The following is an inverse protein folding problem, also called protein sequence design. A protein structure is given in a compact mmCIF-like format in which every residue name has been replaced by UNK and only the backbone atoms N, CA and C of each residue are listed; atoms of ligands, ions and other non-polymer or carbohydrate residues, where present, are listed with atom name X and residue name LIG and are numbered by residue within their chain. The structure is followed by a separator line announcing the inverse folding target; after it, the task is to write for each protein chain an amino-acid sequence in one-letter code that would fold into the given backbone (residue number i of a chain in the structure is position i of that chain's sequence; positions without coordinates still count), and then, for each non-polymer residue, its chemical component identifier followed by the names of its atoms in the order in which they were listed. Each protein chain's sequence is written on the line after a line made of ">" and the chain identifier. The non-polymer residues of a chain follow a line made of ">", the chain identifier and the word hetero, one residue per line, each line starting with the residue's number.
data_IF_469050403149
#
_entry.id   IF_469050403149
#
_cell.length_a   1.000
_cell.length_b   1.000
_cell.length_c   1.000
_cell.angle_alpha   90.00
_cell.angle_beta   90.00
_cell.angle_gamma   90.00
#
_symmetry.space_group_name_H-M   'P 1'
#
loop_
_entity.id
_entity.type
_entity.pdbx_description
1 polymer ?
#
# COMPACT_ATOMS: atom_id res chain seq x y z
N UNK A 1 26.86 2.15 -3.21
CA UNK A 1 27.03 2.97 -2.16
C UNK A 1 27.04 4.45 -3.08
N UNK A 2 28.34 4.91 -3.35
CA UNK A 2 28.73 6.20 -3.59
C UNK A 2 27.34 7.35 -4.32
N UNK A 3 27.07 6.53 -5.42
CA UNK A 3 25.74 7.21 -6.13
C UNK A 3 24.83 7.70 -5.69
N UNK A 4 24.24 6.13 -4.57
CA UNK A 4 23.25 7.23 -3.97
C UNK A 4 23.65 8.07 -2.70
N UNK A 5 24.47 8.11 -1.89
CA UNK A 5 25.27 8.81 -1.08
C UNK A 5 25.18 10.67 -1.93
N UNK A 6 25.45 10.30 -3.15
CA UNK A 6 25.52 11.92 -3.89
C UNK A 6 24.35 12.01 -3.94
N UNK A 7 23.34 11.77 -4.69
CA UNK A 7 21.95 11.74 -4.60
C UNK A 7 20.93 12.18 -3.37
N UNK A 8 21.28 11.60 -2.14
CA UNK A 8 20.68 11.92 -1.28
C UNK A 8 20.78 13.45 -0.69
N UNK A 9 21.88 13.80 -0.31
CA UNK A 9 21.46 15.57 -0.16
C UNK A 9 20.88 16.69 -0.78
N UNK A 10 21.30 16.74 -2.16
CA UNK A 10 20.09 17.53 -2.57
C UNK A 10 18.75 17.05 -2.55
N UNK A 11 18.30 16.04 -2.95
CA UNK A 11 16.88 15.70 -2.10
C UNK A 11 16.23 15.43 -0.71
N UNK A 12 16.92 15.77 -0.08
CA UNK A 12 16.68 15.84 1.30
C UNK A 12 16.76 17.31 1.76
N UNK A 13 17.53 18.26 1.01
CA UNK A 13 17.34 19.64 0.66
C UNK A 13 16.08 19.63 0.42
N UNK A 14 15.51 19.12 -0.66
CA UNK A 14 14.01 19.48 -1.37
C UNK A 14 13.21 19.24 -0.46
N UNK A 15 13.31 17.97 0.06
CA UNK A 15 12.14 17.39 0.63
C UNK A 15 11.83 17.66 2.37
N UNK A 16 13.12 18.00 2.91
CA UNK A 16 13.08 18.38 3.98
C UNK A 16 12.73 17.44 5.23
N UNK A 17 13.39 16.14 4.98
CA UNK A 17 13.14 14.99 6.13
C UNK A 17 12.97 15.42 7.37
N UNK A 18 12.31 14.90 8.34
CA UNK A 18 12.20 15.29 9.75
C UNK A 18 11.41 14.74 10.45
N UNK A 19 11.41 14.60 12.15
CA UNK A 19 10.38 14.23 12.60
C UNK A 19 10.74 12.48 13.04
N UNK A 20 11.84 11.89 12.96
CA UNK A 20 12.77 10.47 13.25
C UNK A 20 12.02 10.17 14.06
N UNK A 21 11.36 9.16 14.37
CA UNK A 21 11.00 8.25 15.56
C UNK A 21 11.09 6.81 15.29
N UNK A 22 11.14 6.21 16.05
CA UNK A 22 10.50 4.87 16.26
C UNK A 22 9.34 4.73 15.84
N UNK A 23 8.80 3.67 15.07
CA UNK A 23 6.87 3.73 14.74
C UNK A 23 6.71 2.79 16.66
N UNK A 24 5.86 3.00 17.15
CA UNK A 24 5.81 2.54 18.62
C UNK A 24 4.47 1.27 18.03
N UNK A 25 3.81 1.73 16.90
CA UNK A 25 2.76 0.52 16.33
C UNK A 25 2.97 -0.31 15.82
N UNK A 26 4.66 -0.79 15.67
CA UNK A 26 5.42 -1.70 14.83
C UNK A 26 6.59 -2.62 15.91
N UNK A 27 6.75 -3.70 15.38
CA UNK A 27 8.27 -4.26 16.37
C UNK A 27 9.34 -3.33 16.62
N UNK A 28 9.27 -3.20 18.28
CA UNK A 28 10.52 -2.51 18.55
C UNK A 28 11.93 -2.87 18.05
N UNK A 29 12.93 -2.10 17.73
CA UNK A 29 13.81 -2.21 17.41
C UNK A 29 14.68 -3.52 18.02
N UNK A 30 15.50 -4.14 17.29
CA UNK A 30 15.77 -5.42 17.57
C UNK A 30 17.16 -5.74 17.09
N UNK A 31 17.79 -6.66 17.31
CA UNK A 31 18.57 -8.06 17.19
C UNK A 31 18.22 -8.71 15.93
N UNK A 32 18.63 -8.70 14.50
CA UNK A 32 18.69 -9.82 13.77
C UNK A 32 19.63 -9.88 12.78
N UNK A 33 19.64 -11.21 12.44
CA UNK A 33 20.40 -11.53 11.58
C UNK A 33 20.04 -11.62 10.22
N UNK A 34 20.70 -10.99 9.28
CA UNK A 34 20.17 -11.08 7.93
C UNK A 34 21.48 -11.15 6.93
N UNK A 35 21.28 -12.18 5.73
CA UNK A 35 22.23 -12.36 5.03
C UNK A 35 23.99 -12.71 5.96
N UNK A 36 23.97 -13.71 6.88
CA UNK A 36 24.64 -13.78 7.65
C UNK A 36 25.47 -12.70 8.58
N UNK A 37 24.63 -11.81 8.85
CA UNK A 37 25.19 -10.33 9.09
C UNK A 37 24.30 -10.33 10.41
N UNK A 38 24.69 -10.13 11.50
CA UNK A 38 24.14 -9.23 12.44
C UNK A 38 23.91 -7.96 12.35
N UNK A 39 22.73 -7.71 12.67
CA UNK A 39 22.51 -6.02 12.80
C UNK A 39 20.92 -5.91 13.80
N UNK A 40 21.13 -4.32 13.88
CA UNK A 40 20.18 -3.74 14.86
C UNK A 40 18.99 -3.53 13.67
N UNK A 41 17.89 -3.95 13.61
CA UNK A 41 16.54 -3.47 12.79
C UNK A 41 15.82 -2.35 13.56
N UNK A 42 15.33 -1.79 12.94
CA UNK A 42 14.62 -0.42 13.43
C UNK A 42 13.31 -0.16 12.19
N UNK A 43 12.32 0.01 12.89
CA UNK A 43 11.46 0.65 12.02
C UNK A 43 11.06 1.96 12.74
N UNK A 44 10.70 3.03 11.81
CA UNK A 44 10.65 4.34 11.91
C UNK A 44 9.75 4.81 10.95
N UNK A 45 9.19 6.33 12.07
CA UNK A 45 8.29 7.42 11.07
C UNK A 45 9.01 8.07 10.79
N UNK A 46 9.10 9.22 9.77
CA UNK A 46 9.30 10.53 9.46
C UNK A 46 8.26 11.00 8.45
N UNK A 47 8.70 12.53 8.39
CA UNK A 47 7.90 13.83 7.73
C UNK A 47 8.95 14.24 6.90
N UNK A 48 7.79 14.47 5.96
CA UNK A 48 8.71 15.56 5.16
C UNK A 48 7.89 16.47 4.79
N UNK A 49 8.23 17.85 3.71
CA UNK A 49 7.67 18.79 3.20
C UNK A 49 6.30 18.41 2.93
N UNK A 50 6.09 17.46 2.07
CA UNK A 50 4.75 17.21 1.45
C UNK A 50 4.61 16.14 1.90
N UNK A 51 4.83 15.50 2.68
CA UNK A 51 3.67 14.08 3.36
C UNK A 51 4.52 13.51 4.55
N UNK A 52 4.11 12.18 5.04
CA UNK A 52 4.71 11.14 5.85
C UNK A 52 4.88 10.07 5.33
N UNK A 53 5.90 9.30 6.20
CA UNK A 53 6.33 8.15 5.56
C UNK A 53 7.11 7.25 6.74
N UNK A 54 7.64 6.53 6.27
CA UNK A 54 7.74 5.10 6.91
C UNK A 54 9.29 4.25 6.52
N UNK A 55 10.09 3.67 7.47
CA UNK A 55 10.81 3.44 6.82
C UNK A 55 11.16 1.59 7.74
N UNK A 56 12.49 1.27 7.06
CA UNK A 56 13.34 -0.01 7.82
C UNK A 56 14.84 0.75 7.64
N UNK A 57 15.28 0.67 8.76
CA UNK A 57 16.86 0.75 9.14
C UNK A 57 17.59 -0.61 9.78
N UNK A 58 18.79 -0.97 9.39
CA UNK A 58 19.90 -1.99 9.62
C UNK A 58 20.52 -0.99 9.74
N UNK A 59 21.35 -1.34 10.92
CA UNK A 59 22.82 -0.54 11.58
C UNK A 59 23.37 -2.10 11.66
N UNK A 60 24.28 -1.88 11.57
CA UNK A 60 25.56 -2.83 11.80
C UNK A 60 26.83 -1.83 12.31
N UNK A 61 27.93 -2.68 13.47
CA UNK A 61 28.70 -2.18 13.62
C UNK A 61 30.18 -1.91 12.65
N UNK A 62 30.61 -0.67 12.08
CA UNK A 62 32.04 -0.41 11.63
C UNK A 62 33.31 -0.23 12.50
N UNK A 63 33.67 -1.75 12.12
CA UNK A 63 35.18 -1.93 12.82
C UNK A 63 36.41 -0.40 12.66
N UNK A 64 36.29 -0.12 11.28
CA UNK A 64 36.82 0.91 11.12
C UNK A 64 37.27 2.75 11.94
N UNK A 65 35.20 2.74 12.49
CA UNK A 65 35.22 3.96 12.99
C UNK A 65 34.77 3.24 14.58
N UNK A 66 35.73 1.88 15.24
CA UNK A 66 35.56 2.16 16.38
C UNK A 66 34.46 1.61 17.34
N UNK A 67 33.79 0.59 16.09
CA UNK A 67 32.14 0.17 15.84
C UNK A 67 30.96 0.75 16.52
N UNK A 68 31.06 1.80 15.51
CA UNK A 68 30.29 2.83 15.58
C UNK A 68 28.96 2.57 14.58
N UNK A 69 27.97 2.18 15.25
CA UNK A 69 26.61 1.65 14.59
C UNK A 69 26.34 2.54 13.31
N UNK A 70 26.50 2.08 11.74
CA UNK A 70 26.46 2.85 10.77
C UNK A 70 24.95 1.92 9.55
N UNK A 71 24.31 2.56 8.60
CA UNK A 71 23.75 2.06 8.36
C UNK A 71 24.14 1.04 7.25
N UNK A 72 23.78 0.15 6.81
CA UNK A 72 23.93 -1.15 6.04
C UNK A 72 22.74 -0.66 4.86
N UNK A 73 21.61 -1.20 5.60
CA UNK A 73 20.38 -0.73 4.31
C UNK A 73 19.21 -0.18 5.16
N UNK A 74 19.02 1.35 4.11
CA UNK A 74 17.77 1.76 4.50
C UNK A 74 17.02 1.59 3.42
N UNK A 75 15.51 1.49 3.80
CA UNK A 75 14.09 1.17 2.57
C UNK A 75 13.41 2.95 3.60
N UNK A 76 13.04 3.85 2.43
CA UNK A 76 11.69 4.69 3.20
C UNK A 76 11.29 4.79 2.25
N UNK A 77 9.96 4.80 2.61
CA UNK A 77 8.06 4.68 1.59
C UNK A 77 7.62 5.76 2.36
N UNK A 78 6.77 6.87 0.60
CA UNK A 78 6.28 7.76 1.11
C UNK A 78 4.49 6.88 1.80
N UNK A 79 4.23 6.89 2.59
CA UNK A 79 2.39 6.88 2.87
C UNK A 79 1.73 7.54 2.90
N UNK A 80 1.40 8.80 3.00
CA UNK A 80 0.66 9.69 2.93
C UNK A 80 0.96 11.25 2.33
N UNK A 81 0.49 12.04 1.31
CA UNK A 81 0.57 13.17 1.27
C UNK A 81 0.02 13.92 1.98
N UNK A 82 0.21 15.01 2.69
CA UNK A 82 -0.24 15.96 3.30
C UNK A 82 -1.00 16.68 2.50
N UNK A 83 -2.59 16.81 3.30
CA UNK A 83 -3.57 17.73 2.38
C UNK A 83 -4.29 17.29 1.36
N UNK A 84 -3.95 15.54 1.24
CA UNK A 84 -4.34 14.49 0.82
C UNK A 84 -4.19 13.54 1.36
N UNK A 85 -5.06 13.48 2.78
CA UNK A 85 -5.25 11.93 3.27
C UNK A 85 -6.00 11.34 2.92
N UNK A 86 -6.04 9.61 3.46
CA UNK A 86 -6.89 8.98 3.27
C UNK A 86 -7.91 9.23 4.01
N UNK A 87 -9.44 8.74 3.41
CA UNK A 87 -10.62 9.03 4.04
C UNK A 87 -10.87 7.39 4.60
N UNK A 88 -10.47 7.49 5.58
CA UNK A 88 -10.46 6.42 6.48
C UNK A 88 -11.61 6.56 7.71
N UNK A 89 -12.21 5.52 8.36
CA UNK A 89 -12.75 4.87 9.45
C UNK A 89 -14.36 5.81 9.54
N UNK A 90 -14.24 7.27 10.39
CA UNK A 90 -15.43 8.08 10.16
C UNK A 90 -15.03 9.03 9.22
N UNK A 91 -14.13 9.21 8.49
CA UNK A 91 -14.08 9.74 7.40
C UNK A 91 -14.13 8.59 5.90
N UNK A 92 -14.70 7.95 6.27
CA UNK A 92 -14.82 7.40 4.58
C UNK A 92 -15.66 7.74 4.14
N UNK A 93 -15.69 7.84 2.45
CA UNK A 93 -16.61 8.08 1.80
C UNK A 93 -17.86 7.40 1.74
N UNK A 94 -18.82 8.27 2.26
CA UNK A 94 -20.44 7.62 2.51
C UNK A 94 -20.73 7.13 1.43
N UNK A 95 -20.28 6.82 0.34
CA UNK A 95 -21.07 6.19 -1.15
C UNK A 95 -22.60 6.78 -1.16
N UNK A 96 -23.69 6.12 -2.01
CA UNK A 96 -25.41 6.09 -1.75
C UNK A 96 -25.53 6.26 -0.97
N UNK A 97 -26.35 7.49 0.11
CA UNK A 97 -26.67 7.74 1.18
C UNK A 97 -27.83 6.64 1.19
N UNK A 98 -28.25 6.46 2.17
CA UNK A 98 -29.23 5.64 2.72
C UNK A 98 -30.49 6.48 1.99
N UNK A 99 -31.67 5.79 1.33
CA UNK A 99 -33.03 6.50 0.81
C UNK A 99 -34.07 5.38 1.22
N UNK A 100 -35.09 5.81 1.49
CA UNK A 100 -36.66 5.52 2.35
C UNK A 100 -37.33 5.19 0.75
N UNK A 101 -36.96 5.62 -0.14
CA UNK A 101 -37.83 5.47 -1.60
C UNK A 101 -37.37 4.32 -1.93
N UNK A 102 -38.53 2.86 -1.35
CA UNK A 102 -38.91 1.68 -1.71
C UNK A 102 -38.99 1.01 -2.72
N UNK A 103 -39.26 2.06 -3.61
CA UNK A 103 -39.72 1.94 -5.15
C UNK A 103 -38.57 2.30 -5.84
N UNK A 104 -37.75 2.85 -5.30
CA UNK A 104 -36.88 3.44 -6.40
C UNK A 104 -35.30 2.41 -6.55
N UNK A 105 -34.95 3.36 -7.36
CA UNK A 105 -33.12 2.69 -7.91
C UNK A 105 -32.63 1.66 -6.72
N UNK A 106 -32.24 0.71 -6.45
CA UNK A 106 -31.79 -0.22 -5.63
C UNK A 106 -29.95 -0.06 -5.56
N UNK A 107 -28.64 -0.34 -4.65
CA UNK A 107 -27.80 0.12 -4.44
C UNK A 107 -27.36 -0.51 -5.73
N UNK A 108 -27.51 -1.65 -6.44
CA UNK A 108 -26.87 -2.19 -7.73
C UNK A 108 -27.18 -1.25 -8.65
N UNK A 109 -28.29 -1.14 -8.94
CA UNK A 109 -28.75 0.01 -9.90
C UNK A 109 -27.95 0.97 -10.21
N UNK A 110 -27.91 1.95 -8.98
CA UNK A 110 -27.25 3.13 -8.78
C UNK A 110 -25.93 3.00 -8.91
N UNK A 111 -25.28 1.67 -8.81
CA UNK A 111 -23.30 1.13 -9.04
C UNK A 111 -23.30 1.29 -10.58
N UNK A 112 -24.55 0.46 -11.18
CA UNK A 112 -24.47 0.39 -12.57
C UNK A 112 -24.59 1.44 -13.31
N UNK A 113 -25.42 2.64 -12.65
CA UNK A 113 -25.37 3.87 -13.62
C UNK A 113 -24.34 4.74 -13.42
N UNK A 114 -23.40 4.53 -12.15
CA UNK A 114 -22.21 5.64 -11.96
C UNK A 114 -21.28 4.89 -12.45
N UNK A 115 -21.44 2.89 -12.89
CA UNK A 115 -20.43 2.99 -13.69
C UNK A 115 -20.48 2.68 -15.31
N UNK A 116 -21.37 3.04 -15.36
CA UNK A 116 -21.47 3.21 -17.09
C UNK A 116 -20.71 3.95 -17.32
N UNK A 117 -20.61 5.79 -16.96
CA UNK A 117 -19.76 7.04 -17.12
C UNK A 117 -20.79 7.32 -18.28
N UNK A 118 -22.04 7.28 -17.91
CA UNK A 118 -22.61 7.54 -19.50
C UNK A 118 -23.16 9.01 -19.88
N UNK A 119 -22.72 9.91 -18.61
CA UNK A 119 -22.75 11.31 -18.44
C UNK A 119 -21.33 12.26 -18.02
N UNK A 120 -20.31 11.36 -17.93
CA UNK A 120 -18.55 12.39 -17.46
C UNK A 120 -17.58 11.15 -17.95
N UNK A 121 -16.63 11.30 -17.64
CA UNK A 121 -15.47 11.27 -17.77
C UNK A 121 -15.11 10.61 -16.85
N UNK A 122 -14.05 9.36 -16.09
CA UNK A 122 -13.68 9.34 -15.12
C UNK A 122 -12.14 9.54 -14.71
N UNK A 123 -12.20 10.76 -13.39
CA UNK A 123 -10.36 11.69 -13.47
C UNK A 123 -9.50 10.58 -13.69
N UNK A 124 -9.37 9.03 -13.42
CA UNK A 124 -8.23 8.33 -13.64
C UNK A 124 -8.81 6.85 -14.17
N UNK A 125 -8.56 6.68 -15.41
CA UNK A 125 -8.58 5.33 -16.12
C UNK A 125 -7.95 4.17 -15.86
N UNK A 126 -8.34 3.22 -15.05
CA UNK A 126 -7.09 2.24 -14.66
C UNK A 126 -7.63 1.02 -15.50
N UNK A 127 -6.24 0.69 -16.50
CA UNK A 127 -6.49 -0.70 -17.55
C UNK A 127 -5.86 -1.89 -16.64
N UNK A 128 -6.68 -2.67 -16.25
CA UNK A 128 -6.36 -3.97 -15.91
C UNK A 128 -7.10 -4.32 -14.15
N UNK A 129 -8.42 -5.48 -14.15
CA UNK A 129 -8.75 -5.58 -13.00
C UNK A 129 -8.36 -6.87 -12.39
N UNK A 130 -6.63 -6.86 -12.49
CA UNK A 130 -5.92 -7.27 -11.37
C UNK A 130 -5.61 -7.22 -10.15
N UNK A 131 -4.63 -7.49 -9.48
CA UNK A 131 -4.54 -7.27 -8.03
C UNK A 131 -3.50 -5.48 -8.14
N UNK A 132 -3.12 -5.50 -8.49
CA UNK A 132 -2.46 -3.93 -8.97
C UNK A 132 -3.40 -2.68 -9.58
N UNK A 133 -4.24 -3.23 -10.21
CA UNK A 133 -5.26 -2.48 -10.56
C UNK A 133 -6.62 -2.04 -9.32
N UNK A 134 -6.74 -3.26 -8.85
CA UNK A 134 -7.54 -3.56 -7.25
C UNK A 134 -7.38 -2.44 -6.45
N UNK A 135 -5.58 -2.67 -6.07
CA UNK A 135 -4.77 -2.03 -5.22
C UNK A 135 -5.00 -0.40 -5.38
N UNK A 136 -4.87 -0.05 -6.61
CA UNK A 136 -4.75 1.43 -7.15
C UNK A 136 -5.81 2.06 -7.18
N UNK A 137 -6.94 1.27 -7.21
CA UNK A 137 -8.34 1.80 -7.35
C UNK A 137 -8.96 1.94 -5.94
N UNK A 138 -8.79 0.63 -5.08
CA UNK A 138 -9.13 0.82 -3.59
C UNK A 138 -8.44 2.18 -3.26
N UNK A 139 -7.15 2.15 -2.97
CA UNK A 139 -6.36 4.03 -2.99
C UNK A 139 -7.11 4.90 -3.05
N UNK A 140 -7.22 5.14 -4.92
CA UNK A 140 -8.06 6.71 -4.92
C UNK A 140 -9.13 6.65 -4.55
N UNK A 141 -10.44 5.49 -4.50
CA UNK A 141 -11.58 5.64 -3.62
C UNK A 141 -10.96 6.51 -2.64
N UNK A 142 -10.50 5.63 -1.25
CA UNK A 142 -10.00 6.66 -0.14
C UNK A 142 -9.74 7.86 0.19
N UNK A 143 -8.60 8.67 -1.51
CA UNK A 143 -8.90 9.85 -1.30
C UNK A 143 -9.91 10.34 -2.44
N UNK A 144 -11.01 9.70 -3.01
CA UNK A 144 -11.98 10.23 -3.52
C UNK A 144 -11.51 10.87 -4.98
N UNK A 145 -11.21 9.98 -5.54
CA UNK A 145 -10.72 10.36 -6.64
C UNK A 145 -11.51 9.44 -7.35
N UNK A 146 -12.77 9.71 -8.57
CA UNK A 146 -13.35 9.25 -9.58
C UNK A 146 -12.62 8.20 -9.95
N UNK A 147 -12.87 6.98 -10.07
CA UNK A 147 -12.03 5.86 -10.85
C UNK A 147 -12.72 4.85 -11.58
N UNK A 148 -12.53 4.68 -12.84
CA UNK A 148 -13.06 3.83 -13.47
C UNK A 148 -11.77 2.66 -13.85
N UNK A 149 -12.18 1.29 -13.67
CA UNK A 149 -11.40 0.16 -14.16
C UNK A 149 -11.93 -0.45 -15.06
N UNK A 150 -11.43 -0.99 -16.60
CA UNK A 150 -11.80 -1.37 -17.89
C UNK A 150 -10.86 -2.82 -17.02
N UNK A 151 -11.11 -4.12 -17.65
CA UNK A 151 -10.62 -5.30 -17.63
C UNK A 151 -11.33 -6.02 -19.41
N UNK A 152 -10.22 -6.88 -19.39
CA UNK A 152 -10.83 -7.65 -21.17
C UNK A 152 -11.61 -8.86 -20.70
N UNK A 153 -11.52 -9.40 -18.94
CA UNK A 153 -12.08 -10.82 -18.32
C UNK A 153 -13.51 -10.01 -18.15
N UNK A 154 -14.11 -10.97 -17.90
CA UNK A 154 -15.76 -10.80 -17.87
C UNK A 154 -16.12 -10.42 -15.88
N UNK A 155 -15.25 -10.81 -14.96
CA UNK A 155 -14.96 -10.73 -13.92
C UNK A 155 -13.94 -10.68 -13.02
N UNK A 156 -13.73 -9.81 -11.94
CA UNK A 156 -12.83 -9.64 -11.14
C UNK A 156 -12.11 -11.42 -10.83
N UNK A 157 -10.79 -11.18 -10.29
CA UNK A 157 -10.01 -12.68 -10.82
C UNK A 157 -10.29 -13.65 -11.67
N UNK A 158 -10.79 -13.28 -12.67
CA UNK A 158 -10.65 -14.35 -13.62
C UNK A 158 -8.96 -14.67 -14.17
N UNK A 159 -8.70 -13.71 -13.80
CA UNK A 159 -7.11 -13.42 -14.30
C UNK A 159 -6.33 -14.70 -13.31
N UNK A 160 -6.97 -14.87 -12.25
CA UNK A 160 -6.68 -16.14 -11.36
C UNK A 160 -7.28 -17.46 -11.71
N UNK A 161 -8.44 -17.48 -11.63
CA UNK A 161 -9.29 -18.69 -12.26
C UNK A 161 -8.87 -19.63 -13.71
N UNK A 162 -8.27 -18.65 -14.30
CA UNK A 162 -7.84 -19.27 -15.25
C UNK A 162 -6.35 -19.67 -15.90
N UNK A 163 -5.72 -19.67 -14.70
CA UNK A 163 -4.67 -20.03 -14.43
C UNK A 163 -4.47 -21.74 -14.67
N UNK A 164 -3.43 -22.09 -14.41
CA UNK A 164 -3.20 -23.70 -14.68
C UNK A 164 -3.99 -24.28 -12.65
N UNK A 165 -4.73 -25.51 -13.12
CA UNK A 165 -5.30 -26.27 -11.89
C UNK A 165 -4.74 -26.08 -11.06
N UNK A 166 -3.81 -26.49 -10.69
CA UNK A 166 -3.57 -26.50 -8.95
C UNK A 166 -2.79 -25.06 -8.92
N UNK A 167 -2.98 -24.39 -9.48
CA UNK A 167 -2.38 -23.03 -8.86
C UNK A 167 -2.62 -22.81 -7.54
N UNK A 168 -1.49 -22.78 -6.25
CA UNK A 168 -1.12 -22.11 -5.38
C UNK A 168 -0.29 -20.92 -5.23
N UNK A 169 -0.28 -19.72 -4.38
CA UNK A 169 0.60 -18.83 -3.78
C UNK A 169 1.53 -19.60 -3.42
N UNK A 170 2.98 -19.15 -3.85
CA UNK A 170 4.04 -19.36 -2.90
C UNK A 170 4.77 -18.76 -2.29
N UNK A 171 3.88 -17.53 -1.84
CA UNK A 171 4.19 -16.60 -0.79
C UNK A 171 2.77 -16.64 0.31
N UNK A 172 3.40 -16.27 1.69
CA UNK A 172 2.37 -16.94 2.69
C UNK A 172 1.39 -16.00 2.64
N UNK A 173 0.65 -16.12 3.14
CA UNK A 173 -0.96 -15.11 3.36
C UNK A 173 -1.11 -13.69 3.66
N UNK A 174 0.17 -13.70 4.61
CA UNK A 174 0.47 -12.45 5.14
C UNK A 174 1.16 -11.46 4.42
N UNK A 175 2.15 -11.82 3.68
CA UNK A 175 2.43 -10.85 2.68
C UNK A 175 1.57 -10.79 1.08
N UNK A 176 0.43 -11.34 1.40
CA UNK A 176 -0.56 -11.44 0.20
C UNK A 176 -1.77 -10.51 0.10
N UNK A 177 -2.21 -9.68 1.32
CA UNK A 177 -3.44 -8.93 1.77
C UNK A 177 -3.33 -7.70 0.55
N UNK A 178 -4.58 -7.15 0.54
CA UNK A 178 -4.96 -6.47 -0.39
C UNK A 178 -5.34 -4.81 0.45
N UNK A 179 -4.63 -3.74 0.18
CA UNK A 179 -5.02 -2.50 1.02
C UNK A 179 -6.91 -2.69 1.48
N UNK A 180 -7.04 -2.51 2.82
CA UNK A 180 -7.98 -2.34 3.53
C UNK A 180 -8.74 -3.79 3.60
N UNK A 181 -8.38 -5.06 3.24
CA UNK A 181 -8.85 -6.28 2.92
C UNK A 181 -7.88 -7.45 3.53
N UNK A 182 -7.68 -7.23 4.55
CA UNK A 182 -7.18 -8.15 5.04
C UNK A 182 -7.28 -9.73 4.74
N UNK A 183 -6.54 -10.85 4.23
CA UNK A 183 -7.34 -12.44 4.64
C UNK A 183 -7.04 -12.65 5.70
N UNK A 184 -8.54 -13.23 6.42
CA UNK A 184 -8.88 -13.78 7.63
C UNK A 184 -7.76 -14.98 8.30
N UNK A 185 -8.02 -15.00 9.18
CA UNK A 185 -6.99 -15.56 10.17
C UNK A 185 -6.83 -17.09 9.98
N UNK A 186 -8.20 -17.39 9.60
CA UNK A 186 -8.19 -18.78 9.31
C UNK A 186 -8.41 -19.01 7.89
N UNK A 187 -7.46 -18.78 6.83
CA UNK A 187 -7.34 -19.18 5.79
C UNK A 187 -5.95 -19.60 5.53
N UNK A 188 -5.95 -20.08 4.72
CA UNK A 188 -4.49 -21.32 4.88
C UNK A 188 -3.36 -20.50 4.39
N UNK A 189 -2.27 -20.69 4.75
CA UNK A 189 -1.21 -20.10 5.09
C UNK A 189 -0.71 -19.89 3.37
N UNK A 190 -0.99 -20.68 2.31
CA UNK A 190 -0.61 -20.50 1.19
C UNK A 190 -2.02 -20.76 0.53
N UNK A 191 -2.47 -19.65 -0.35
CA UNK A 191 -3.68 -19.50 -0.47
C UNK A 191 -3.90 -20.21 -2.48
N UNK A 192 -4.90 -21.25 -2.68
CA UNK A 192 -5.31 -21.18 -3.51
C UNK A 192 -5.51 -20.63 -4.51
N UNK A 193 -6.06 -20.70 -5.48
CA UNK A 193 -6.61 -19.92 -6.95
C UNK A 193 -8.28 -20.10 -6.77
N UNK A 194 -8.77 -21.14 -6.15
CA UNK A 194 -10.11 -21.61 -6.05
C UNK A 194 -10.58 -21.00 -4.28
#
# INVERSE_FOLDING_TARGET
>A
GEAIVKALPPLARSMQPGGFAVDPDRAAPRKVMRAGTDAIEAIFKFETKVGRGSGIIRLIPDAADGNRLKAWTLLTELGELKGFEEQLGIERPRGNAYSRDFRGPNWLDLRKASAAYADRDPTVLVIGGGQSGLCIAARLKQLNVDTLIVDREQRIGDNWRKRYHALTLHNQVQVNHLPYMLFPPNWPTYIPKD
#
